data_IF_560736093337
#
_entry.id   IF_560736093337
#
_cell.length_a   1.000
_cell.length_b   1.000
_cell.length_c   1.000
_cell.angle_alpha   90.00
_cell.angle_beta   90.00
_cell.angle_gamma   90.00
#
_symmetry.space_group_name_H-M   'P 1'
#
loop_
_entity.id
_entity.type
_entity.pdbx_description
1 polymer ?
#
# COMPACT_ATOMS: atom_id res chain seq x y z
N UNK A 1 18.09 -10.02 -33.02
CA UNK A 1 17.71 -9.55 -31.60
C UNK A 1 16.16 -10.65 -31.85
N UNK A 2 16.52 -12.01 -31.00
CA UNK A 2 15.99 -13.40 -30.60
C UNK A 2 14.54 -12.27 -29.37
N UNK A 3 13.44 -12.18 -29.55
CA UNK A 3 12.62 -11.89 -28.53
C UNK A 3 12.11 -12.43 -27.24
N UNK A 4 12.73 -11.85 -25.92
CA UNK A 4 13.20 -12.16 -25.17
C UNK A 4 11.90 -12.59 -24.32
N UNK A 5 11.17 -12.03 -24.69
CA UNK A 5 9.80 -11.87 -24.31
C UNK A 5 8.60 -12.61 -24.67
N UNK A 6 8.90 -13.87 -25.46
CA UNK A 6 7.94 -14.73 -25.93
C UNK A 6 7.21 -15.73 -24.92
N UNK A 7 7.72 -15.81 -24.02
CA UNK A 7 7.87 -16.70 -22.80
C UNK A 7 7.36 -16.70 -21.45
N UNK A 8 7.46 -15.14 -21.18
CA UNK A 8 7.00 -14.74 -20.12
C UNK A 8 5.25 -15.45 -19.70
N UNK A 9 5.33 -15.66 -17.98
CA UNK A 9 4.16 -16.15 -17.85
C UNK A 9 3.03 -14.79 -17.13
N UNK A 10 1.73 -14.84 -17.27
CA UNK A 10 1.27 -13.79 -17.04
C UNK A 10 1.69 -13.11 -15.46
N UNK A 11 1.98 -13.75 -14.41
CA UNK A 11 2.44 -12.32 -13.13
C UNK A 11 3.77 -11.87 -13.89
N UNK A 12 4.67 -12.34 -14.18
CA UNK A 12 5.94 -11.95 -14.94
C UNK A 12 5.45 -11.16 -15.94
N UNK A 13 4.89 -11.02 -16.65
CA UNK A 13 3.70 -9.83 -17.71
C UNK A 13 3.48 -8.45 -16.68
N UNK A 14 2.76 -8.76 -15.73
CA UNK A 14 2.01 -7.75 -14.75
C UNK A 14 3.12 -7.04 -14.35
N UNK A 15 4.32 -7.94 -13.88
CA UNK A 15 5.27 -6.94 -12.96
C UNK A 15 5.82 -6.51 -13.84
N UNK A 16 6.32 -6.78 -15.01
CA UNK A 16 7.11 -6.16 -16.30
C UNK A 16 6.47 -4.92 -16.41
N UNK A 17 5.19 -4.83 -16.77
CA UNK A 17 4.71 -3.55 -17.36
C UNK A 17 4.34 -2.47 -15.60
N UNK A 18 4.42 -3.19 -14.59
CA UNK A 18 4.35 -2.25 -13.38
C UNK A 18 5.60 -1.30 -13.08
N UNK A 19 6.79 -2.42 -13.56
CA UNK A 19 8.03 -1.99 -13.67
C UNK A 19 8.40 -0.70 -15.00
N UNK A 20 7.88 -1.08 -15.72
CA UNK A 20 8.34 -0.36 -17.26
C UNK A 20 7.49 1.57 -16.90
N UNK A 21 6.35 1.01 -15.98
CA UNK A 21 5.59 2.56 -15.64
C UNK A 21 6.36 3.16 -15.21
N UNK A 22 6.64 2.77 -13.66
CA UNK A 22 7.44 3.22 -12.88
C UNK A 22 8.53 3.74 -13.36
N UNK A 23 9.66 3.16 -14.86
CA UNK A 23 10.68 3.69 -14.96
C UNK A 23 10.60 4.94 -16.03
N UNK A 24 9.05 4.84 -16.97
CA UNK A 24 8.90 5.85 -17.81
C UNK A 24 8.48 7.06 -16.86
N UNK A 25 7.68 6.93 -15.57
CA UNK A 25 7.10 8.10 -15.08
C UNK A 25 8.48 8.34 -14.52
N UNK A 26 9.58 8.02 -13.74
CA UNK A 26 10.55 8.75 -13.06
C UNK A 26 11.41 8.89 -14.32
N UNK A 27 11.71 8.98 -14.90
CA UNK A 27 12.35 9.49 -16.75
C UNK A 27 11.85 10.89 -16.66
N UNK A 28 10.47 10.86 -16.88
CA UNK A 28 9.57 12.16 -17.11
C UNK A 28 9.67 12.91 -15.61
N UNK A 29 9.69 12.62 -14.79
CA UNK A 29 9.69 13.66 -13.57
C UNK A 29 11.45 14.26 -13.69
N UNK A 30 12.45 13.41 -14.06
CA UNK A 30 13.62 13.82 -14.59
C UNK A 30 13.58 14.38 -15.76
N UNK A 31 13.32 14.21 -16.35
CA UNK A 31 13.13 15.15 -17.67
C UNK A 31 12.51 17.07 -17.62
N UNK A 32 11.28 16.62 -16.45
CA UNK A 32 10.52 17.69 -16.19
C UNK A 32 11.23 18.94 -14.97
N UNK A 33 12.37 18.48 -15.04
CA UNK A 33 13.50 19.30 -13.86
C UNK A 33 14.71 19.27 -14.55
N UNK A 34 15.42 18.65 -15.28
CA UNK A 34 16.55 18.84 -16.37
C UNK A 34 16.78 18.73 -18.06
N UNK A 35 15.19 18.60 -18.31
CA UNK A 35 15.23 18.63 -19.59
C UNK A 35 15.96 17.69 -20.39
N UNK A 36 16.53 16.41 -19.61
CA UNK A 36 17.13 15.49 -20.00
C UNK A 36 16.44 13.84 -19.22
N UNK A 37 15.87 13.28 -19.89
CA UNK A 37 15.45 11.88 -19.04
C UNK A 37 16.27 10.88 -19.18
N UNK A 38 17.01 10.95 -19.44
CA UNK A 38 18.72 9.60 -19.23
C UNK A 38 19.43 10.24 -17.95
N UNK A 39 19.14 11.29 -17.36
CA UNK A 39 19.63 11.37 -16.23
C UNK A 39 19.55 10.55 -14.95
N UNK A 40 20.79 10.32 -14.20
CA UNK A 40 20.29 9.38 -12.95
C UNK A 40 19.61 10.00 -12.15
N UNK A 41 18.41 9.10 -11.95
CA UNK A 41 17.26 9.87 -11.01
C UNK A 41 17.28 9.78 -9.71
N UNK A 42 18.75 9.13 -8.97
CA UNK A 42 19.12 8.97 -7.57
C UNK A 42 20.22 10.00 -7.69
N UNK A 43 20.99 10.98 -8.85
CA UNK A 43 21.85 12.04 -8.29
C UNK A 43 20.94 13.51 -8.66
N UNK A 44 19.98 13.17 -9.54
CA UNK A 44 18.66 14.38 -9.92
C UNK A 44 18.12 14.33 -8.56
N UNK A 45 17.31 13.39 -7.65
CA UNK A 45 16.68 13.87 -6.79
C UNK A 45 17.09 13.36 -5.22
N UNK A 46 16.91 14.31 -4.52
CA UNK A 46 17.42 14.76 -3.02
C UNK A 46 17.37 13.75 -2.34
N UNK A 47 18.22 12.42 -1.50
CA UNK A 47 18.71 11.98 -0.39
C UNK A 47 17.64 12.95 1.01
N UNK A 48 16.66 12.15 1.38
CA UNK A 48 15.77 12.46 2.56
C UNK A 48 16.50 12.47 3.88
N UNK A 49 17.59 11.29 3.89
CA UNK A 49 17.84 10.97 4.63
C UNK A 49 19.36 11.52 5.48
N UNK A 50 19.67 12.35 4.48
CA UNK A 50 21.40 13.35 4.80
C UNK A 50 20.79 14.42 5.91
N UNK A 51 21.08 13.98 6.71
CA UNK A 51 21.24 15.01 7.95
C UNK A 51 22.11 16.68 7.73
N UNK A 52 22.72 16.80 6.93
CA UNK A 52 23.28 18.39 6.70
C UNK A 52 22.52 19.63 5.98
N UNK A 53 21.47 18.38 5.16
CA UNK A 53 20.66 19.14 4.66
C UNK A 53 19.11 19.03 5.38
N UNK A 54 19.08 19.60 6.97
CA UNK A 54 18.03 19.59 7.40
C UNK A 54 17.58 21.34 8.08
N UNK A 55 17.64 22.55 7.29
CA UNK A 55 17.01 23.25 7.16
C UNK A 55 16.56 23.21 5.66
N UNK A 56 15.30 23.39 5.53
CA UNK A 56 14.54 23.68 3.97
C UNK A 56 15.61 23.61 2.51
N UNK A 57 16.25 22.39 2.67
CA UNK A 57 16.65 21.87 1.29
C UNK A 57 15.35 21.42 0.43
N UNK A 58 14.84 22.94 0.10
CA UNK A 58 14.60 23.15 -1.05
C UNK A 58 14.96 22.48 -2.40
N UNK A 59 14.39 21.67 -3.07
CA UNK A 59 14.36 21.23 -4.76
C UNK A 59 15.45 22.56 -5.32
N UNK A 60 16.68 22.53 -5.50
CA UNK A 60 17.56 23.10 -5.60
C UNK A 60 17.59 24.12 -6.71
N UNK A 61 16.71 23.42 -7.51
CA UNK A 61 16.33 23.80 -8.70
C UNK A 61 14.96 24.58 -8.41
N UNK A 62 14.71 26.35 -8.63
CA UNK A 62 13.48 26.84 -8.56
C UNK A 62 12.83 26.77 -9.94
N UNK A 63 11.77 25.58 -9.93
CA UNK A 63 11.18 25.28 -10.99
C UNK A 63 10.45 26.49 -11.86
N UNK A 64 10.49 26.98 -13.47
CA UNK A 64 9.32 27.82 -13.46
C UNK A 64 7.92 26.50 -13.03
N UNK A 65 6.59 27.39 -13.47
CA UNK A 65 5.64 27.14 -13.09
C UNK A 65 5.33 25.74 -14.07
N UNK A 66 5.77 25.74 -15.57
CA UNK A 66 5.37 24.42 -16.19
C UNK A 66 5.98 23.42 -15.98
N UNK A 67 7.46 23.87 -15.13
CA UNK A 67 7.91 22.58 -14.77
C UNK A 67 7.71 22.00 -13.40
N UNK A 68 7.16 22.93 -13.04
CA UNK A 68 6.49 21.94 -11.68
C UNK A 68 5.03 21.66 -11.66
N UNK A 69 4.39 21.62 -12.93
CA UNK A 69 3.02 21.39 -13.33
C UNK A 69 3.91 20.21 -13.82
N UNK A 70 4.60 19.91 -15.00
CA UNK A 70 5.16 18.70 -15.64
C UNK A 70 6.21 17.72 -14.07
N UNK A 71 6.14 17.96 -13.18
CA UNK A 71 7.09 17.40 -12.43
C UNK A 71 5.77 16.70 -11.58
N UNK A 72 4.74 17.53 -11.47
CA UNK A 72 3.78 16.98 -10.24
C UNK A 72 3.00 16.11 -10.90
N UNK A 73 2.77 15.93 -12.48
CA UNK A 73 1.94 15.31 -13.60
C UNK A 73 2.75 13.95 -13.52
N UNK A 74 4.01 13.92 -13.85
CA UNK A 74 4.66 12.90 -13.58
C UNK A 74 5.11 12.09 -12.14
N UNK A 75 5.02 12.68 -11.13
CA UNK A 75 4.80 11.97 -10.22
C UNK A 75 3.46 11.58 -9.92
N UNK A 76 2.30 12.12 -9.96
CA UNK A 76 1.01 11.48 -9.93
C UNK A 76 0.76 10.49 -10.80
N UNK A 77 1.11 10.40 -11.92
CA UNK A 77 1.67 8.86 -12.72
C UNK A 77 1.82 7.92 -12.27
N UNK A 78 3.14 8.03 -11.45
CA UNK A 78 3.97 7.01 -10.67
C UNK A 78 3.03 6.82 -9.11
N UNK A 79 2.07 7.74 -8.93
CA UNK A 79 1.30 7.12 -7.79
C UNK A 79 1.02 8.45 -6.89
N UNK A 80 2.19 9.06 -6.64
CA UNK A 80 2.94 10.17 -5.55
C UNK A 80 2.09 11.18 -5.65
N UNK A 81 1.09 11.60 -3.99
CA UNK A 81 0.53 12.62 -4.76
C UNK A 81 -0.80 12.35 -5.41
N UNK A 82 -1.11 11.61 -5.95
CA UNK A 82 -2.58 11.61 -6.91
C UNK A 82 -3.77 11.96 -6.08
N UNK A 83 -4.59 12.74 -6.64
CA UNK A 83 -5.91 13.45 -5.67
C UNK A 83 -6.64 11.78 -5.97
N UNK A 84 -6.99 11.85 -7.17
CA UNK A 84 -8.14 10.72 -7.53
C UNK A 84 -7.56 9.16 -7.25
N UNK A 85 -8.64 8.37 -6.81
CA UNK A 85 -8.82 6.97 -6.58
C UNK A 85 -8.08 6.18 -7.84
N UNK A 86 -7.41 5.10 -7.60
CA UNK A 86 -7.21 4.21 -8.89
C UNK A 86 -7.45 3.05 -8.35
N UNK A 87 -8.55 2.51 -8.80
CA UNK A 87 -9.41 1.31 -8.68
C UNK A 87 -8.50 0.05 -8.94
N UNK A 88 -9.50 -1.22 -8.78
CA UNK A 88 -9.40 -2.35 -9.41
C UNK A 88 -9.22 -2.26 -10.65
N UNK A 89 -10.19 -2.21 -11.05
CA UNK A 89 -10.28 -1.38 -12.75
C UNK A 89 -9.40 -1.25 -13.48
N UNK A 90 -8.80 0.13 -13.11
CA UNK A 90 -7.78 0.44 -13.67
C UNK A 90 -6.52 0.04 -13.57
N UNK A 91 -5.86 -1.09 -12.21
CA UNK A 91 -4.93 -1.67 -12.25
C UNK A 91 -4.81 -2.94 -12.99
N UNK A 92 -6.06 -3.41 -13.68
CA UNK A 92 -6.68 -4.41 -14.50
C UNK A 92 -6.28 -5.95 -13.52
N UNK A 93 -7.08 -5.38 -12.61
CA UNK A 93 -7.54 -6.50 -11.91
C UNK A 93 -8.79 -7.17 -12.49
N UNK A 94 -9.35 -8.68 -12.10
CA UNK A 94 -10.35 -9.24 -12.64
C UNK A 94 -11.26 -9.64 -11.65
N UNK A 95 -12.91 -10.20 -11.93
CA UNK A 95 -13.73 -10.06 -10.76
C UNK A 95 -12.99 -11.44 -9.83
N UNK A 96 -13.61 -11.40 -8.88
CA UNK A 96 -13.25 -12.66 -8.14
C UNK A 96 -11.40 -12.55 -7.53
N UNK A 97 -10.73 -11.30 -7.44
CA UNK A 97 -9.59 -11.09 -7.10
C UNK A 97 -9.53 -10.99 -5.74
N UNK A 98 -8.49 -11.42 -4.95
CA UNK A 98 -8.38 -10.92 -3.25
C UNK A 98 -7.64 -10.00 -3.01
N UNK A 99 -8.91 -8.82 -2.13
CA UNK A 99 -8.72 -7.73 -2.15
C UNK A 99 -7.54 -7.84 -0.35
N UNK A 100 -6.34 -7.31 -0.27
CA UNK A 100 -5.35 -7.14 0.79
C UNK A 100 -5.20 -5.85 1.14
N UNK A 101 -6.19 -5.07 2.24
CA UNK A 101 -5.71 -3.81 2.73
C UNK A 101 -4.53 -3.88 3.57
N UNK A 102 -3.68 -2.60 3.36
CA UNK A 102 -2.59 -2.77 4.17
C UNK A 102 -2.49 -2.25 5.40
N UNK A 103 -3.10 -1.88 6.07
CA UNK A 103 -3.91 -1.10 7.69
C UNK A 103 -3.28 -0.18 7.56
N UNK A 104 -2.67 0.00 9.36
CA UNK A 104 -1.90 1.41 9.63
C UNK A 104 -3.46 2.06 10.50
N UNK A 105 -3.90 3.42 9.88
CA UNK A 105 -4.62 4.04 11.12
C UNK A 105 -6.31 4.17 10.33
N UNK A 106 -6.94 4.56 11.10
CA UNK A 106 -8.66 4.05 11.15
C UNK A 106 -9.07 4.81 9.61
N UNK A 107 -8.82 5.84 9.33
CA UNK A 107 -9.21 6.70 8.04
C UNK A 107 -8.20 6.02 6.79
N UNK A 108 -7.19 5.76 6.89
CA UNK A 108 -6.59 5.24 5.95
C UNK A 108 -7.15 3.55 5.68
N UNK A 109 -7.54 3.17 6.66
CA UNK A 109 -8.37 1.40 6.32
C UNK A 109 -9.64 1.92 5.99
N UNK A 110 -10.06 2.81 6.43
CA UNK A 110 -11.63 2.81 5.47
C UNK A 110 -11.57 3.75 4.17
N UNK A 111 -10.22 4.32 3.93
CA UNK A 111 -9.90 4.51 2.83
C UNK A 111 -9.42 3.48 1.71
N UNK A 112 -9.22 2.74 2.30
CA UNK A 112 -8.77 1.36 1.49
C UNK A 112 -10.43 0.49 1.40
N UNK A 113 -10.54 0.20 2.06
CA UNK A 113 -11.92 -0.47 2.07
C UNK A 113 -13.08 0.43 1.19
N UNK A 114 -13.29 1.49 1.44
CA UNK A 114 -14.16 2.57 0.07
C UNK A 114 -13.72 2.00 -1.09
N UNK A 115 -12.37 2.15 -1.42
CA UNK A 115 -12.66 2.11 -2.71
C UNK A 115 -12.28 0.92 -3.43
N UNK A 116 -12.42 -0.51 -2.12
CA UNK A 116 -12.17 -1.65 -1.88
C UNK A 116 -13.57 -2.21 -2.62
N UNK A 117 -14.35 -1.47 -1.76
CA UNK A 117 -15.80 -2.20 -1.47
C UNK A 117 -17.08 -1.18 -2.64
N UNK A 118 -16.53 0.09 -3.31
CA UNK A 118 -17.35 0.77 -4.61
C UNK A 118 -16.49 0.37 -5.85
N UNK A 119 -15.20 -0.18 -5.86
CA UNK A 119 -14.82 -0.69 -7.53
C UNK A 119 -16.18 -1.81 -8.10
N UNK A 120 -16.16 -1.01 -9.48
CA UNK A 120 -17.29 -1.84 -10.30
C UNK A 120 -16.21 -3.81 -10.53
N UNK A 121 -15.17 -3.70 -10.43
CA UNK A 121 -14.56 -5.00 -10.53
C UNK A 121 -14.44 -5.34 -8.42
N UNK A 122 -15.52 -6.67 -8.23
CA UNK A 122 -15.69 -6.98 -7.22
C UNK A 122 -14.72 -7.82 -6.88
N UNK A 123 -13.99 -7.85 -5.25
CA UNK A 123 -13.15 -9.06 -4.93
C UNK A 123 -14.24 -9.78 -4.33
N UNK A 124 -13.59 -11.22 -4.31
CA UNK A 124 -13.74 -12.35 -4.16
C UNK A 124 -13.75 -12.31 -2.53
N UNK A 125 -12.78 -11.99 -1.33
CA UNK A 125 -12.66 -11.42 -0.12
C UNK A 125 -12.00 -10.25 -0.02
N UNK A 126 -12.06 -9.86 0.84
CA UNK A 126 -11.63 -8.80 1.49
C UNK A 126 -10.78 -8.95 2.72
N UNK A 127 -9.42 -8.69 3.02
CA UNK A 127 -8.63 -8.61 3.96
C UNK A 127 -7.96 -7.42 4.28
N UNK A 128 -8.46 -7.41 5.74
CA UNK A 128 -7.28 -5.86 6.33
C UNK A 128 -6.82 -6.67 7.42
N UNK A 129 -5.64 -6.02 6.86
CA UNK A 129 -4.51 -6.27 8.10
C UNK A 129 -3.95 -5.16 9.49
N UNK A 130 -3.85 -5.95 10.53
CA UNK A 130 -3.69 -5.17 11.67
C UNK A 130 -2.62 -5.95 12.87
N UNK A 131 -1.70 -5.05 13.15
CA UNK A 131 -1.27 -5.45 14.38
C UNK A 131 -1.76 -5.40 15.88
N UNK A 132 -1.77 -6.81 16.34
CA UNK A 132 -1.81 -7.07 17.39
C UNK A 132 -1.32 -6.24 18.75
N UNK A 133 -0.34 -5.81 18.67
CA UNK A 133 0.70 -4.81 19.51
C UNK A 133 0.99 -3.32 19.31
N UNK A 134 0.60 -3.09 18.32
CA UNK A 134 0.58 -1.47 18.04
C UNK A 134 -0.28 -0.90 18.92
N UNK A 135 -0.09 -0.50 19.87
CA UNK A 135 -1.39 0.29 20.68
C UNK A 135 -1.29 1.63 19.92
N UNK A 136 -2.76 2.22 19.63
CA UNK A 136 -3.07 3.47 18.81
C UNK A 136 -2.52 4.33 20.33
N UNK A 137 -2.20 5.55 20.07
CA UNK A 137 -1.84 6.87 20.75
C UNK A 137 -3.17 7.52 20.87
N UNK A 138 -3.71 8.65 21.92
CA UNK A 138 -4.81 9.04 21.95
C UNK A 138 -5.31 9.92 21.36
N UNK A 139 -4.11 10.31 20.72
CA UNK A 139 -4.35 11.30 19.31
C UNK A 139 -4.72 10.37 17.77
N UNK A 140 -4.63 9.05 17.92
CA UNK A 140 -5.23 8.46 17.16
C UNK A 140 -6.54 7.92 17.64
N UNK A 141 -6.72 7.91 18.97
CA UNK A 141 -7.96 7.32 18.85
C UNK A 141 -8.84 8.48 19.10
N UNK A 142 -8.46 9.77 19.35
CA UNK A 142 -9.99 10.97 19.01
C UNK A 142 -10.21 10.92 17.46
N UNK A 143 -8.81 10.71 17.06
CA UNK A 143 -9.40 10.50 15.15
C UNK A 143 -9.78 9.30 15.05
N UNK A 144 -9.77 8.25 14.94
CA UNK A 144 -10.74 7.25 14.73
C UNK A 144 -12.04 6.82 15.47
N UNK A 145 -12.23 7.65 16.22
CA UNK A 145 -13.67 8.02 16.85
C UNK A 145 -14.47 9.24 16.07
N UNK A 146 -13.73 9.84 15.75
CA UNK A 146 -13.99 10.90 14.87
C UNK A 146 -14.96 9.93 13.66
N UNK A 147 -14.01 9.51 12.98
CA UNK A 147 -14.05 9.11 11.26
C UNK A 147 -14.99 7.65 11.77
N UNK A 148 -14.78 7.07 12.46
CA UNK A 148 -15.87 5.74 12.74
C UNK A 148 -17.34 6.34 13.49
N UNK A 149 -17.37 7.39 13.47
CA UNK A 149 -18.65 7.96 14.60
C UNK A 149 -18.71 7.20 15.87
N UNK A 150 -17.53 6.71 16.59
CA UNK A 150 -17.64 6.07 17.73
C UNK A 150 -17.09 7.08 19.10
N UNK A 151 -17.81 7.02 20.47
CA UNK A 151 -17.15 7.40 21.56
C UNK A 151 -15.53 7.19 21.89
N UNK A 152 -14.76 8.00 22.25
CA UNK A 152 -13.15 7.71 21.92
C UNK A 152 -12.77 6.48 23.34
N UNK A 153 -13.69 6.04 24.19
CA UNK A 153 -13.92 5.17 24.92
C UNK A 153 -14.11 3.61 24.20
N UNK A 154 -14.67 3.77 23.46
CA UNK A 154 -14.95 2.36 22.63
C UNK A 154 -14.15 2.38 21.41
N UNK A 155 -13.04 3.00 20.87
CA UNK A 155 -12.17 2.96 20.01
C UNK A 155 -11.00 1.88 21.13
N UNK A 156 -10.75 1.16 19.49
CA UNK A 156 -9.78 -0.09 20.44
C UNK A 156 -8.45 0.70 21.01
N UNK A 157 -7.88 -0.16 21.53
CA UNK A 157 -6.65 -0.33 22.10
C UNK A 157 -5.11 -0.61 21.12
N UNK A 158 -5.65 -1.24 19.84
CA UNK A 158 -4.57 -2.02 19.14
C UNK A 158 -5.31 -1.48 17.87
N UNK A 159 -4.07 -1.42 16.66
CA UNK A 159 -4.35 -1.72 15.44
C UNK A 159 -4.99 -2.49 15.08
N UNK A 160 -4.99 -3.85 15.65
CA UNK A 160 -5.99 -5.02 15.10
C UNK A 160 -7.21 -4.66 15.40
N UNK A 161 -7.95 -4.42 16.37
CA UNK A 161 -8.86 -4.05 16.73
C UNK A 161 -9.54 -2.33 16.43
N UNK A 162 -8.61 -1.66 15.64
CA UNK A 162 -9.41 -0.89 14.80
C UNK A 162 -9.47 -0.92 13.67
N UNK A 163 -8.66 -2.21 12.75
CA UNK A 163 -9.09 -2.72 11.64
C UNK A 163 -10.64 -3.38 11.74
N UNK A 164 -11.05 -4.40 12.88
CA UNK A 164 -11.97 -4.52 12.82
C UNK A 164 -13.20 -4.18 12.81
N UNK A 165 -13.29 -3.08 13.69
CA UNK A 165 -14.03 -2.03 13.80
C UNK A 165 -14.27 -0.99 12.71
N UNK A 166 -13.22 -0.83 11.70
CA UNK A 166 -13.39 -0.16 10.46
C UNK A 166 -14.60 -1.33 9.39
N UNK A 167 -14.19 -2.24 9.33
CA UNK A 167 -15.18 -2.89 9.10
C UNK A 167 -16.88 -2.83 9.54
N UNK A 168 -16.73 -3.15 10.64
CA UNK A 168 -18.15 -2.79 11.33
C UNK A 168 -18.31 -1.39 11.13
N UNK A 169 -17.83 -0.23 11.17
CA UNK A 169 -18.38 0.84 11.12
C UNK A 169 -18.64 0.83 9.30
N UNK A 170 -18.43 0.45 8.67
CA UNK A 170 -18.68 0.71 7.03
C UNK A 170 -20.35 -0.02 6.85
N UNK A 171 -20.87 0.42 6.24
CA UNK A 171 -22.36 1.37 5.83
C UNK A 171 -23.08 -0.08 5.33
N UNK A 172 -21.99 -0.87 4.19
CA UNK A 172 -22.72 -2.22 3.77
C UNK A 172 -22.28 -3.16 4.66
N UNK A 173 -21.35 -3.06 6.18
CA UNK A 173 -21.04 -4.42 6.84
C UNK A 173 -22.46 -5.30 7.40
N UNK A 174 -22.37 -6.56 7.06
CA UNK A 174 -23.64 -7.13 8.18
C UNK A 174 -22.51 -8.35 8.32
N UNK A 175 -22.64 -8.43 9.76
CA UNK A 175 -22.28 -8.98 10.96
C UNK A 175 -22.41 -10.91 11.13
N UNK A 176 -21.70 -11.58 10.83
CA UNK A 176 -21.86 -13.05 10.99
C UNK A 176 -21.67 -13.85 12.30
N UNK A 177 -21.42 -14.73 12.25
CA UNK A 177 -20.73 -15.80 12.94
C UNK A 177 -19.07 -15.67 12.70
N UNK A 178 -17.94 -15.41 13.74
CA UNK A 178 -16.74 -15.52 13.77
C UNK A 178 -16.48 -16.69 13.00
N UNK A 179 -15.53 -17.10 11.67
CA UNK A 179 -15.21 -18.21 11.13
C UNK A 179 -13.58 -18.16 11.77
N UNK A 180 -12.69 -18.39 12.48
CA UNK A 180 -11.50 -18.60 12.48
C UNK A 180 -11.64 -19.77 10.98
N UNK A 181 -10.61 -19.40 10.39
CA UNK A 181 -9.89 -19.92 8.83
C UNK A 181 -9.16 -21.33 9.21
N UNK A 182 -9.12 -21.88 8.21
CA UNK A 182 -8.03 -23.34 8.27
C UNK A 182 -6.80 -23.25 8.14
N UNK A 183 -5.85 -21.77 8.80
CA UNK A 183 -4.89 -21.21 7.76
C UNK A 183 -4.36 -20.36 9.02
N UNK A 184 -2.73 -20.06 8.73
CA UNK A 184 -2.20 -19.05 9.60
C UNK A 184 -1.06 -18.86 8.94
N UNK A 185 0.22 -17.76 9.62
CA UNK A 185 1.42 -18.15 9.33
C UNK A 185 2.45 -17.81 9.87
N UNK A 186 3.27 -18.13 9.97
CA UNK A 186 4.91 -18.12 10.96
C UNK A 186 5.51 -17.08 10.83
N UNK A 187 6.63 -16.06 12.05
CA UNK A 187 6.40 -15.04 12.25
C UNK A 187 7.25 -14.39 11.11
N UNK A 188 8.01 -15.72 10.81
CA UNK A 188 8.84 -15.18 8.72
C UNK A 188 7.74 -15.00 7.63
N UNK A 189 6.80 -15.09 7.70
CA UNK A 189 5.69 -14.92 6.81
C UNK A 189 5.78 -15.77 5.96
N UNK A 190 5.29 -17.64 6.55
CA UNK A 190 5.12 -18.46 5.62
C UNK A 190 3.44 -18.91 6.37
N UNK A 191 2.79 -19.31 4.88
CA UNK A 191 1.23 -19.79 4.76
C UNK A 191 1.71 -21.16 6.05
N UNK A 192 0.82 -21.48 6.70
CA UNK A 192 0.62 -22.63 7.87
C UNK A 192 -1.13 -22.77 7.47
N UNK A 193 -0.85 -24.36 7.65
CA UNK A 193 -2.96 -25.00 7.13
C UNK A 193 -3.18 -25.18 8.82
N UNK A 194 -2.20 -24.63 9.53
CA UNK A 194 -3.34 -24.53 11.33
C UNK A 194 -4.40 -23.77 11.06
N UNK A 195 -5.15 -23.57 11.99
CA UNK A 195 -6.25 -22.51 12.51
C UNK A 195 -5.41 -21.77 13.83
N UNK A 196 -4.92 -20.77 13.56
CA UNK A 196 -3.98 -20.43 14.31
C UNK A 196 -4.93 -19.22 15.06
N UNK A 197 -6.01 -18.54 14.25
CA UNK A 197 -6.65 -17.20 14.52
C UNK A 197 -6.15 -16.21 14.08
N UNK A 198 -4.83 -16.04 13.30
CA UNK A 198 -4.31 -15.07 12.30
C UNK A 198 -5.46 -14.70 11.60
N UNK A 199 -6.24 -15.51 11.02
CA UNK A 199 -7.34 -14.77 9.92
C UNK A 199 -8.49 -15.47 10.79
N UNK A 200 -9.45 -14.39 10.61
CA UNK A 200 -10.70 -13.99 11.35
C UNK A 200 -12.18 -13.56 10.56
N UNK A 201 -12.54 -14.04 9.76
CA UNK A 201 -13.93 -13.72 8.73
C UNK A 201 -14.89 -13.52 10.06
N UNK A 202 -15.36 -12.11 9.96
CA UNK A 202 -16.17 -11.70 10.90
C UNK A 202 -17.70 -10.66 10.19
N UNK A 203 -17.91 -11.38 8.96
CA UNK A 203 -18.64 -10.64 8.51
C UNK A 203 -18.21 -10.30 6.88
N UNK A 204 -19.51 -9.73 6.37
CA UNK A 204 -19.59 -9.53 5.02
C UNK A 204 -19.75 -8.06 4.80
N UNK A 205 -19.42 -7.52 3.71
CA UNK A 205 -19.66 -6.76 2.65
C UNK A 205 -20.19 -6.43 1.89
N UNK A 206 -21.21 -5.88 1.59
CA UNK A 206 -22.06 -6.26 0.47
C UNK A 206 -22.55 -7.80 0.57
N UNK A 207 -21.84 -8.51 -0.61
CA UNK A 207 -21.66 -10.07 -0.62
C UNK A 207 -20.62 -10.54 -0.27
N UNK A 208 -19.26 -9.62 -0.34
CA UNK A 208 -17.76 -9.98 0.16
C UNK A 208 -17.52 -10.77 1.26
N UNK A 209 -16.98 -11.63 2.02
CA UNK A 209 -16.57 -11.96 3.24
C UNK A 209 -15.37 -10.91 3.51
N UNK A 210 -15.67 -10.42 4.68
CA UNK A 210 -14.72 -9.17 5.53
C UNK A 210 -13.93 -10.15 6.13
N UNK A 211 -12.61 -10.17 6.26
CA UNK A 211 -11.95 -10.82 6.78
C UNK A 211 -10.75 -9.92 7.48
N UNK A 212 -10.70 -10.44 8.96
CA UNK A 212 -9.45 -9.58 9.80
C UNK A 212 -8.31 -10.54 9.82
N UNK A 213 -6.76 -9.82 8.99
CA UNK A 213 -5.46 -9.95 9.51
C UNK A 213 -4.95 -10.05 10.58
N UNK A 214 -4.77 -10.78 11.52
CA UNK A 214 -3.68 -10.16 12.77
C UNK A 214 -2.35 -9.98 12.15
N UNK A 215 -1.69 -9.18 12.32
CA UNK A 215 -0.58 -9.14 12.20
C UNK A 215 0.35 -9.22 14.00
N UNK A 216 1.13 -10.59 13.70
CA UNK A 216 2.00 -11.13 15.07
C UNK A 216 3.15 -10.59 15.02
N UNK A 217 3.58 -10.24 15.62
CA UNK A 217 4.90 -9.46 15.72
C UNK A 217 6.02 -9.69 17.08
N UNK A 218 7.40 -10.01 17.12
CA UNK A 218 8.52 -10.57 17.80
C UNK A 218 9.49 -9.95 18.06
N UNK A 219 9.93 -9.09 19.40
CA UNK A 219 11.36 -8.78 19.64
C UNK A 219 12.61 -9.58 19.04
N UNK A 220 13.52 -8.86 18.46
CA UNK A 220 14.36 -9.25 17.77
C UNK A 220 15.27 -8.26 17.97
N UNK A 221 16.93 -9.12 18.33
CA UNK A 221 17.91 -8.29 18.46
C UNK A 221 19.09 -8.08 18.13
N UNK A 222 19.27 -7.36 17.23
CA UNK A 222 20.57 -7.21 16.29
C UNK A 222 21.93 -8.15 16.54
N UNK A 223 23.02 -8.33 16.01
CA UNK A 223 24.45 -8.54 16.81
C UNK A 223 25.13 -7.55 17.28
N UNK A 224 24.09 -5.98 16.78
CA UNK A 224 24.75 -5.26 17.32
C UNK A 224 24.09 -4.20 18.28
N UNK A 225 22.64 -5.09 19.38
CA UNK A 225 22.22 -4.73 20.35
C UNK A 225 21.29 -3.97 19.40
N UNK A 226 20.94 -3.52 18.38
CA UNK A 226 19.70 -2.67 18.68
C UNK A 226 18.61 -3.44 18.56
N UNK A 227 17.50 -2.85 18.85
CA UNK A 227 16.11 -3.76 19.08
C UNK A 227 15.13 -3.03 18.00
N UNK A 228 14.74 -4.54 17.25
CA UNK A 228 13.53 -4.13 16.04
C UNK A 228 12.33 -5.10 16.40
N UNK A 229 11.66 -4.92 15.87
CA UNK A 229 9.95 -5.98 15.45
C UNK A 229 10.52 -6.89 14.74
N UNK A 230 10.67 -7.83 14.59
CA UNK A 230 10.35 -8.87 13.15
C UNK A 230 8.71 -8.95 12.97
N UNK A 231 8.31 -8.79 11.92
CA UNK A 231 6.82 -9.31 11.54
C UNK A 231 6.85 -9.43 10.20
N UNK A 232 5.96 -10.03 9.64
CA UNK A 232 5.71 -9.57 8.55
C UNK A 232 5.73 -8.51 7.64
N UNK A 233 6.36 -8.16 6.65
CA UNK A 233 6.08 -6.70 6.07
C UNK A 233 5.36 -6.74 4.92
N UNK A 234 4.62 -6.02 3.82
CA UNK A 234 4.38 -5.74 2.83
C UNK A 234 4.22 -6.94 2.23
N UNK A 235 5.59 -6.96 1.57
CA UNK A 235 6.19 -8.45 0.51
C UNK A 235 5.52 -9.84 1.16
N UNK A 236 5.95 -10.00 2.70
CA UNK A 236 5.90 -11.16 3.54
C UNK A 236 4.34 -11.69 3.57
N UNK A 237 3.39 -10.25 3.81
CA UNK A 237 1.68 -10.44 3.62
C UNK A 237 1.06 -11.40 2.27
N UNK A 238 1.74 -10.16 0.73
CA UNK A 238 1.64 -10.66 -0.29
C UNK A 238 1.86 -11.87 -0.54
N UNK A 239 2.92 -12.20 -0.33
CA UNK A 239 3.53 -14.14 -0.30
C UNK A 239 2.66 -15.18 0.19
N UNK A 240 2.59 -14.92 1.58
CA UNK A 240 1.27 -15.24 2.85
C UNK A 240 0.34 -15.89 1.85
N UNK A 241 -0.76 -14.44 1.50
CA UNK A 241 -1.82 -14.83 1.14
C UNK A 241 -1.76 -15.39 -0.37
N UNK A 242 -0.90 -15.31 -1.42
CA UNK A 242 -0.75 -15.91 -2.79
C UNK A 242 -0.36 -17.62 -2.52
N UNK A 243 -0.40 -17.88 -1.29
CA UNK A 243 -0.24 -19.64 -1.24
C UNK A 243 -1.62 -20.01 -0.74
N UNK A 244 -2.50 -19.20 -0.11
CA UNK A 244 -3.78 -19.42 0.09
C UNK A 244 -4.44 -20.16 -1.09
N UNK A 245 -5.44 -21.28 -1.08
CA UNK A 245 -5.94 -21.93 -2.33
C UNK A 245 -6.84 -21.17 -2.90
N UNK A 246 -7.06 -21.22 -4.25
CA UNK A 246 -7.89 -20.78 -5.28
C UNK A 246 -7.25 -19.11 -5.36
N UNK A 247 -5.90 -18.67 -5.17
CA UNK A 247 -6.00 -16.78 -4.80
C UNK A 247 -4.91 -16.97 -6.43
N UNK A 248 -6.00 -16.60 -7.35
CA UNK A 248 -5.27 -16.38 -8.81
C UNK A 248 -4.83 -14.81 -8.77
N UNK A 249 -5.25 -14.16 -8.45
CA UNK A 249 -4.69 -12.87 -8.67
C UNK A 249 -5.24 -11.81 -6.94
N UNK A 250 -3.85 -10.60 -7.20
CA UNK A 250 -4.14 -10.33 -5.09
C UNK A 250 -4.18 -8.79 -6.00
N UNK A 251 -5.23 -8.06 -5.36
CA UNK A 251 -5.43 -6.42 -5.18
C UNK A 251 -4.66 -5.44 -3.81
N UNK A 252 -3.26 -5.42 -3.57
CA UNK A 252 -2.96 -4.61 -2.40
C UNK A 252 -3.08 -3.33 -2.28
N UNK A 253 -4.41 -2.88 -1.53
CA UNK A 253 -4.68 -1.67 -1.74
C UNK A 253 -3.85 -0.57 -0.49
N UNK A 254 -3.61 0.22 -0.83
CA UNK A 254 -2.81 1.08 -0.04
C UNK A 254 -2.89 2.29 -0.22
N UNK A 255 -2.57 3.43 0.19
CA UNK A 255 -2.37 4.90 -0.15
C UNK A 255 -1.71 5.32 -1.51
N UNK A 256 -2.24 6.44 -2.18
CA UNK A 256 -0.74 6.96 -3.06
C UNK A 256 0.47 7.55 -2.79
N UNK A 257 0.32 7.93 -1.62
CA UNK A 257 1.93 8.25 -0.94
C UNK A 257 2.91 6.88 -1.19
N UNK A 258 2.31 6.13 -0.63
CA UNK A 258 3.66 4.72 -0.80
C UNK A 258 3.44 3.81 -2.15
N UNK A 259 2.45 4.95 -2.83
CA UNK A 259 2.78 3.81 -4.37
C UNK A 259 3.85 3.00 -5.04
N UNK A 260 4.96 3.48 -5.10
CA UNK A 260 6.14 3.12 -5.76
C UNK A 260 6.59 1.88 -4.67
N UNK A 261 6.81 2.21 -3.22
CA UNK A 261 7.45 1.41 -2.32
C UNK A 261 6.56 0.42 -2.70
N UNK A 262 5.26 0.23 -2.64
CA UNK A 262 4.50 -0.83 -2.59
C UNK A 262 4.32 -1.51 -3.89
N UNK A 263 3.96 -1.28 -5.01
CA UNK A 263 4.35 -1.27 -6.48
C UNK A 263 5.38 -2.31 -6.18
N UNK A 264 6.62 -1.94 -6.08
CA UNK A 264 8.10 -2.90 -5.97
C UNK A 264 7.49 -3.93 -5.22
N UNK A 265 7.43 -3.74 -3.55
CA UNK A 265 6.98 -5.05 -3.06
C UNK A 265 5.97 -5.70 -3.65
N UNK A 266 4.88 -5.17 -4.51
CA UNK A 266 4.42 -6.37 -5.55
C UNK A 266 5.20 -6.77 -6.76
N UNK A 267 5.62 -6.11 -7.27
CA UNK A 267 6.72 -6.90 -8.28
C UNK A 267 7.16 -8.03 -7.45
N UNK A 268 8.19 -7.41 -6.77
CA UNK A 268 9.33 -8.87 -5.77
C UNK A 268 7.68 -9.79 -5.50
N UNK A 269 6.73 -9.67 -4.87
CA UNK A 269 6.06 -10.86 -4.68
C UNK A 269 5.45 -11.73 -5.65
N UNK A 270 4.84 -10.74 -7.11
CA UNK A 270 4.43 -11.59 -8.21
C UNK A 270 5.24 -12.44 -8.70
N UNK A 271 6.59 -11.96 -8.84
CA UNK A 271 8.30 -12.79 -9.09
C UNK A 271 8.25 -14.29 -8.00
N UNK A 272 7.96 -14.05 -6.95
CA UNK A 272 8.25 -15.11 -5.50
C UNK A 272 7.06 -16.17 -5.86
N UNK A 273 5.64 -16.12 -6.21
CA UNK A 273 4.81 -16.65 -5.88
C UNK A 273 4.15 -17.19 -7.05
N UNK A 274 4.36 -16.67 -8.86
CA UNK A 274 3.07 -16.86 -9.14
C UNK A 274 2.03 -16.69 -9.62
N UNK A 275 1.55 -15.28 -8.86
CA UNK A 275 0.13 -15.10 -8.66
C UNK A 275 0.14 -13.51 -9.38
N UNK A 276 -0.57 -13.06 -9.91
CA UNK A 276 -0.64 -11.41 -10.16
C UNK A 276 -0.94 -10.73 -9.22
N UNK A 277 -0.31 -9.81 -9.18
CA UNK A 277 -0.23 -8.60 -7.88
C UNK A 277 -0.60 -7.25 -8.57
N UNK A 278 -1.25 -6.53 -8.06
CA UNK A 278 -1.84 -5.27 -8.74
C UNK A 278 -1.88 -4.03 -7.69
N UNK A 279 -1.72 -2.72 -7.87
CA UNK A 279 -1.81 -2.07 -6.27
C UNK A 279 -3.02 -1.13 -6.64
N UNK A 280 -4.20 -1.15 -6.29
CA UNK A 280 -4.96 -0.33 -6.45
C UNK A 280 -4.86 0.86 -5.22
N UNK A 281 -5.13 2.24 -5.26
CA UNK A 281 -4.82 3.39 -4.42
C UNK A 281 -5.87 3.85 -4.57
N UNK A 282 -5.97 4.35 -3.43
CA UNK A 282 -6.90 5.64 -2.97
C UNK A 282 -5.84 6.88 -2.81
N UNK A 283 -6.91 8.22 -3.30
CA UNK A 283 -5.91 9.38 -3.63
C UNK A 283 -6.24 10.25 -2.45
N UNK A 284 -5.63 11.63 -2.59
CA UNK A 284 -5.41 12.97 -1.52
C UNK A 284 -6.98 12.75 -1.25
N UNK A 285 -8.36 13.04 -2.33
CA UNK A 285 -9.48 13.33 -1.87
C UNK A 285 -10.59 12.45 -1.31
N UNK A 286 -9.84 11.01 -1.38
CA UNK A 286 -10.87 9.94 -0.75
C UNK A 286 -10.22 10.27 0.66
N UNK A 287 -9.19 10.39 1.22
CA UNK A 287 -8.71 10.40 2.74
C UNK A 287 -8.89 11.60 3.07
N UNK A 288 -9.79 12.90 2.68
CA UNK A 288 -9.93 13.81 3.02
C UNK A 288 -11.48 13.92 3.10
N UNK A 289 -11.90 13.23 2.43
CA UNK A 289 -13.53 12.79 2.60
C UNK A 289 -13.78 12.12 3.73
N UNK A 290 -12.98 10.57 4.06
CA UNK A 290 -12.98 9.80 5.63
C UNK A 290 -12.83 10.93 6.03
N UNK A 291 -11.60 11.79 6.40
CA UNK A 291 -11.28 12.51 7.23
C UNK A 291 -12.54 13.78 7.88
N UNK A 292 -13.26 13.86 7.25
CA UNK A 292 -14.21 14.90 7.10
C UNK A 292 -13.40 16.09 7.06
N UNK A 293 -12.21 16.39 6.19
CA UNK A 293 -11.63 18.15 6.22
C UNK A 293 -11.89 18.21 4.85
N UNK A 294 -11.11 19.49 4.62
CA UNK A 294 -10.87 19.68 3.64
C UNK A 294 -10.03 19.51 2.64
N UNK A 295 -10.05 18.98 0.87
CA UNK A 295 -9.03 18.92 0.00
C UNK A 295 -7.82 19.14 0.60
N UNK A 296 -6.76 18.23 0.90
CA UNK A 296 -5.72 18.85 0.91
C UNK A 296 -4.07 19.98 -0.01
N UNK A 297 -3.84 20.82 0.70
CA UNK A 297 -2.88 21.28 -0.53
C UNK A 297 -1.92 20.15 -1.16
N UNK A 298 -2.00 20.15 -2.24
CA UNK A 298 -1.17 19.60 -3.21
C UNK A 298 0.34 19.10 -2.26
N UNK A 299 0.86 18.01 -2.11
CA UNK A 299 2.31 17.61 -1.24
C UNK A 299 3.31 18.92 -2.16
N UNK A 300 4.75 19.07 -0.81
CA UNK A 300 5.58 20.08 -1.57
C UNK A 300 6.30 19.77 -2.13
N UNK A 301 6.47 19.82 -2.87
CA UNK A 301 8.31 19.40 -3.96
C UNK A 301 9.22 18.42 -3.47
N UNK A 302 9.50 19.24 -2.21
CA UNK A 302 10.36 18.29 -1.40
C UNK A 302 10.00 17.12 -1.04
N UNK A 303 8.57 16.51 -0.87
CA UNK A 303 8.06 15.34 -0.08
C UNK A 303 7.68 14.60 -1.64
N UNK A 304 7.68 15.34 -2.78
CA UNK A 304 7.51 14.46 -4.05
C UNK A 304 8.77 13.65 -4.01
N UNK A 305 10.20 14.98 -4.48
CA UNK A 305 11.35 14.30 -4.79
C UNK A 305 11.97 13.35 -4.01
N UNK A 306 11.69 13.25 -2.47
CA UNK A 306 12.76 12.42 -1.58
C UNK A 306 11.23 11.11 -1.74
N UNK A 307 10.48 11.02 -1.97
CA UNK A 307 9.57 9.58 -2.72
C UNK A 307 10.20 9.25 -3.97
N UNK A 308 10.27 10.26 -4.97
CA UNK A 308 11.11 9.79 -5.82
C UNK A 308 12.55 9.16 -6.30
N UNK A 309 13.15 9.53 -4.82
CA UNK A 309 14.33 8.86 -4.65
C UNK A 309 14.29 7.93 -4.07
N UNK A 310 13.48 7.12 -2.87
CA UNK A 310 13.33 6.14 -2.46
C UNK A 310 12.57 5.41 -3.27
N UNK A 311 11.81 5.63 -4.95
CA UNK A 311 11.37 4.61 -5.37
C UNK A 311 12.61 4.34 -6.79
N UNK A 312 13.40 5.24 -6.62
CA UNK A 312 14.67 4.92 -7.80
C UNK A 312 15.61 4.21 -7.00
N UNK A 313 15.82 4.07 -5.49
CA UNK A 313 16.92 3.40 -4.94
C UNK A 313 16.01 1.87 -4.72
N UNK A 314 15.21 1.69 -4.84
CA UNK A 314 14.28 0.46 -4.60
C UNK A 314 14.52 0.04 -6.01
N UNK A 315 13.88 0.47 -7.08
CA UNK A 315 13.84 0.24 -8.30
C UNK A 315 15.27 -0.58 -8.90
N UNK A 316 16.30 0.23 -8.42
CA UNK A 316 17.84 -0.29 -8.96
C UNK A 316 18.09 -1.45 -8.22
N UNK A 317 17.68 -1.68 -7.09
CA UNK A 317 17.97 -3.00 -6.43
C UNK A 317 17.03 -3.92 -6.75
N UNK A 318 16.29 -3.78 -7.34
CA UNK A 318 15.70 -4.90 -8.44
C UNK A 318 15.94 -5.43 -9.73
N UNK A 319 16.81 -4.55 -10.28
CA UNK A 319 17.94 -5.22 -11.47
C UNK A 319 18.59 -5.60 -10.62
N UNK A 320 19.29 -5.63 -9.66
CA UNK A 320 21.02 -6.52 -9.31
C UNK A 320 20.95 -7.42 -9.03
#
# INVERSE_FOLDING_TARGET
MVDKDRNLKEPQLSAKEIEERLKEGLARAVESITGDATQNPIEVFPNPADKERRQDIEFGVELSEDQEVAFRDAMSEIGIGRETNRDAATVGLEEGYLALLEGGQSHKMLAELNITSESVVKPGVIIMSGDSERAISDKEQTLTAKVLGLSVEDVGTTEYEVAEQVFRAHHDFVAQEEVVLPYGYTIDGKLTHESTGQFRQIGMVGDVPAVVMRIDREWHEDEAGNRSFKRPDNFAKMCIISEVDGVDSIGFVTSSTYQPSNEIDAIRASKATDVVIKVPTYGTAELAIVKQESMPEPPALNQLAGEAYKASQQLSRLEA
#
